data_IF_042805321487
#
_entry.id   IF_042805321487
#
_cell.length_a   1.000
_cell.length_b   1.000
_cell.length_c   1.000
_cell.angle_alpha   90.00
_cell.angle_beta   90.00
_cell.angle_gamma   90.00
#
_symmetry.space_group_name_H-M   'P 1'
#
loop_
_entity.id
_entity.type
_entity.pdbx_description
1 polymer ?
#
# COMPACT_ATOMS: atom_id res chain seq x y z
N UNK A 1 10.41 -7.48 -16.97
CA UNK A 1 9.65 -6.85 -15.90
C UNK A 1 9.30 -5.25 -16.00
N UNK A 2 7.96 -5.26 -15.54
CA UNK A 2 7.52 -3.77 -15.06
C UNK A 2 7.73 -3.43 -13.71
N UNK A 3 8.07 -2.08 -13.79
CA UNK A 3 7.75 -1.25 -12.91
C UNK A 3 6.80 -0.07 -12.75
N UNK A 4 5.63 0.30 -12.20
CA UNK A 4 4.84 1.26 -12.36
C UNK A 4 4.69 2.13 -10.86
N UNK A 5 5.17 3.09 -11.22
CA UNK A 5 5.53 3.98 -10.49
C UNK A 5 3.82 5.20 -10.18
N UNK A 6 3.45 5.68 -9.30
CA UNK A 6 2.27 5.84 -8.42
C UNK A 6 2.90 7.01 -7.74
N UNK A 7 2.17 8.24 -7.80
CA UNK A 7 2.39 9.11 -7.19
C UNK A 7 1.08 9.38 -6.46
N UNK A 8 0.98 10.23 -5.45
CA UNK A 8 -0.07 11.27 -4.65
C UNK A 8 0.00 12.21 -3.44
N UNK A 9 -0.46 13.73 -3.76
CA UNK A 9 -0.07 14.36 -2.11
C UNK A 9 -1.19 14.44 -1.70
N UNK A 10 -0.94 14.07 -0.50
CA UNK A 10 -1.67 13.68 0.72
C UNK A 10 -1.96 14.93 1.46
N UNK A 11 -2.91 15.20 1.98
CA UNK A 11 -3.11 16.83 3.07
C UNK A 11 -3.41 16.48 4.30
N UNK A 12 -2.21 15.54 4.77
CA UNK A 12 -1.73 15.48 6.07
C UNK A 12 -0.33 14.97 6.50
N UNK A 13 -0.32 15.41 7.76
CA UNK A 13 1.75 15.27 7.59
C UNK A 13 2.49 14.00 7.66
N UNK A 14 3.82 14.31 7.28
CA UNK A 14 4.45 13.10 6.86
C UNK A 14 3.92 11.87 8.12
N UNK A 15 4.47 12.61 9.38
CA UNK A 15 4.70 11.65 10.63
C UNK A 15 3.31 10.95 10.93
N UNK A 16 1.85 11.42 10.03
CA UNK A 16 0.84 10.75 10.18
C UNK A 16 0.68 9.57 9.38
N UNK A 17 0.85 10.06 7.73
CA UNK A 17 0.52 9.25 6.76
C UNK A 17 1.96 7.79 7.19
N UNK A 18 2.68 8.31 7.71
CA UNK A 18 4.17 6.78 8.11
C UNK A 18 3.28 5.90 8.86
N UNK A 19 2.81 7.07 10.33
CA UNK A 19 2.18 6.29 11.18
C UNK A 19 1.32 5.20 10.63
N UNK A 20 0.18 5.42 9.63
CA UNK A 20 -0.68 4.85 8.79
C UNK A 20 0.12 3.44 8.26
N UNK A 21 0.86 3.79 7.51
CA UNK A 21 1.89 3.39 6.27
C UNK A 21 2.53 1.81 7.22
N UNK A 22 3.33 2.19 8.20
CA UNK A 22 4.01 1.21 9.08
C UNK A 22 2.97 0.37 10.16
N UNK A 23 1.88 0.49 10.35
CA UNK A 23 0.86 -0.06 11.18
C UNK A 23 0.75 -1.41 9.87
N UNK A 24 0.89 -2.11 9.87
CA UNK A 24 1.40 -3.13 8.61
C UNK A 24 -0.25 -4.00 9.30
N UNK A 25 -0.58 -4.23 10.47
CA UNK A 25 -1.91 -4.97 11.24
C UNK A 25 -3.41 -4.05 10.60
N UNK A 26 -2.89 -2.81 10.59
CA UNK A 26 -4.02 -1.74 10.21
C UNK A 26 -4.77 -1.48 8.71
N UNK A 27 -4.45 -2.60 8.08
CA UNK A 27 -4.54 -1.70 6.20
C UNK A 27 -6.26 -1.58 6.07
N UNK A 28 -7.04 -2.49 6.84
CA UNK A 28 -8.27 -2.26 6.68
C UNK A 28 -8.91 -1.07 7.56
N UNK A 29 -8.31 -0.81 8.73
CA UNK A 29 -8.57 0.89 9.13
C UNK A 29 -7.67 1.71 8.83
N UNK A 30 -6.55 2.03 8.47
CA UNK A 30 -5.78 2.94 8.09
C UNK A 30 -5.53 3.56 6.96
N UNK A 31 -5.63 2.22 5.82
CA UNK A 31 -5.74 3.14 4.91
C UNK A 31 -6.62 2.75 3.86
N UNK A 32 -7.19 1.14 3.70
CA UNK A 32 -8.34 0.53 2.49
C UNK A 32 -9.18 0.18 3.02
N UNK A 33 -9.95 1.20 4.27
CA UNK A 33 -11.54 0.64 4.97
C UNK A 33 -12.49 0.01 3.48
N UNK A 34 -12.67 0.52 2.71
CA UNK A 34 -13.54 -0.08 1.59
C UNK A 34 -13.36 -1.21 0.92
N UNK A 35 -12.21 -1.20 0.59
CA UNK A 35 -11.48 -2.77 0.35
C UNK A 35 -11.03 -3.65 1.26
N UNK A 36 -10.46 -3.66 2.30
CA UNK A 36 -9.62 -4.92 2.82
C UNK A 36 -10.91 -4.82 4.09
N UNK A 37 -11.67 -6.01 4.36
CA UNK A 37 -12.45 -6.25 5.51
C UNK A 37 -11.46 -6.72 7.31
N UNK A 38 -10.62 -7.17 6.48
CA UNK A 38 -9.51 -7.54 7.68
C UNK A 38 -8.35 -7.38 7.22
N UNK A 39 -7.38 -7.03 8.65
CA UNK A 39 -5.79 -7.75 8.69
C UNK A 39 -5.17 -8.18 8.99
N UNK A 40 -4.65 -9.50 9.27
CA UNK A 40 -4.39 -10.46 10.04
C UNK A 40 -2.67 -10.60 9.91
N UNK A 41 -1.78 -10.55 11.23
CA UNK A 41 -0.27 -10.43 11.15
C UNK A 41 0.13 -12.29 11.80
N UNK A 42 0.78 -12.77 11.08
CA UNK A 42 1.73 -14.05 10.88
C UNK A 42 3.12 -13.95 10.86
N UNK A 43 3.66 -13.31 12.19
CA UNK A 43 5.32 -13.54 11.79
C UNK A 43 5.13 -12.49 10.73
N UNK A 44 6.37 -12.41 9.87
CA UNK A 44 6.55 -11.05 8.70
C UNK A 44 5.74 -11.17 8.02
N UNK A 45 4.21 -12.29 7.64
CA UNK A 45 3.42 -12.21 6.47
C UNK A 45 2.28 -11.28 7.28
N UNK A 46 1.95 -10.59 6.15
CA UNK A 46 0.23 -9.84 6.42
C UNK A 46 -0.77 -10.48 5.65
N UNK A 47 -1.61 -10.58 6.26
CA UNK A 47 -2.83 -11.72 5.83
C UNK A 47 -3.98 -10.56 5.32
N UNK A 48 -4.24 -10.05 4.04
CA UNK A 48 -5.26 -9.43 3.63
C UNK A 48 -6.77 -9.96 3.23
N UNK A 49 -7.79 -9.82 3.75
CA UNK A 49 -9.34 -9.85 3.88
C UNK A 49 -9.57 -9.56 3.09
N UNK A 50 -10.53 -9.64 1.86
CA UNK A 50 -10.97 -9.00 1.08
C UNK A 50 -12.84 -9.38 1.18
N UNK A 51 -13.85 -8.31 1.21
CA UNK A 51 -15.03 -8.51 1.75
C UNK A 51 -15.14 -9.89 0.87
N UNK A 52 -15.14 -10.23 -0.20
CA UNK A 52 -15.61 -11.38 -1.27
C UNK A 52 -14.56 -12.55 -0.92
N UNK A 53 -13.98 -12.88 0.34
CA UNK A 53 -13.20 -13.57 1.01
C UNK A 53 -12.19 -14.25 0.06
N UNK A 54 -11.67 -13.77 -0.58
CA UNK A 54 -10.27 -13.38 -1.15
C UNK A 54 -9.28 -13.20 -0.49
N UNK A 55 -8.13 -13.88 -0.22
CA UNK A 55 -7.21 -13.76 0.62
C UNK A 55 -5.79 -13.53 0.18
N UNK A 56 -4.90 -12.68 0.38
CA UNK A 56 -3.83 -12.23 0.08
C UNK A 56 -2.73 -12.13 0.52
N UNK A 57 -1.93 -12.86 0.79
CA UNK A 57 -0.91 -13.15 1.63
C UNK A 57 0.70 -12.24 1.11
N UNK A 58 0.92 -11.50 1.77
CA UNK A 58 2.18 -10.73 1.93
C UNK A 58 3.35 -10.90 2.40
N UNK A 59 4.65 -10.87 2.34
CA UNK A 59 5.37 -10.86 2.99
C UNK A 59 6.19 -9.17 3.37
N UNK A 60 6.64 -8.66 4.63
CA UNK A 60 7.12 -7.88 5.34
C UNK A 60 7.95 -7.71 5.14
N UNK A 61 8.86 -7.05 3.76
CA UNK A 61 10.39 -6.90 3.68
C UNK A 61 10.86 -6.39 4.57
N UNK A 62 10.45 -5.25 4.54
CA UNK A 62 11.47 -3.97 5.49
C UNK A 62 10.30 -2.60 5.89
N UNK A 63 10.75 -2.36 6.99
CA UNK A 63 9.70 -0.89 7.50
C UNK A 63 11.15 -0.21 7.67
N UNK A 64 11.31 0.98 7.36
CA UNK A 64 12.09 1.45 7.50
C UNK A 64 11.43 3.00 8.30
N UNK A 65 11.85 3.32 9.47
CA UNK A 65 11.56 4.71 9.78
C UNK A 65 11.99 6.12 9.74
N UNK A 66 13.48 5.41 9.54
CA UNK A 66 14.47 7.15 9.07
C UNK A 66 13.99 7.07 7.39
N UNK A 67 14.02 6.48 6.85
CA UNK A 67 13.20 6.92 5.59
C UNK A 67 11.61 6.62 5.30
N UNK A 68 11.15 6.47 6.03
CA UNK A 68 9.41 6.21 6.57
C UNK A 68 9.23 5.29 4.89
N UNK A 69 10.09 3.99 4.98
CA UNK A 69 9.38 3.34 3.90
C UNK A 69 9.21 1.82 3.93
N UNK A 70 8.32 1.64 3.47
CA UNK A 70 7.85 -0.19 3.96
C UNK A 70 7.80 -1.07 2.43
N UNK A 71 8.28 -1.89 2.48
CA UNK A 71 8.43 -2.94 1.08
C UNK A 71 8.04 -4.02 1.62
N UNK A 72 7.41 -4.79 0.40
CA UNK A 72 6.24 -5.96 0.74
C UNK A 72 6.39 -6.76 -0.83
N UNK A 73 6.30 -8.00 -0.35
CA UNK A 73 6.06 -9.29 -1.30
C UNK A 73 4.91 -9.45 -1.38
N UNK A 74 4.48 -9.68 -2.18
CA UNK A 74 2.81 -10.79 -2.82
C UNK A 74 3.25 -12.14 -3.11
N UNK A 75 3.12 -12.60 -1.98
CA UNK A 75 3.84 -14.59 -2.36
C UNK A 75 2.64 -15.28 -2.36
N UNK A 76 1.24 -14.83 -2.04
CA UNK A 76 0.15 -16.11 -2.67
C UNK A 76 -1.23 -14.85 -2.91
N UNK A 77 -1.95 -15.45 -3.37
CA UNK A 77 -3.13 -14.73 -3.70
C UNK A 77 -3.68 -13.80 -4.44
N UNK A 78 -2.87 -13.26 -5.63
CA UNK A 78 -2.94 -12.19 -6.10
C UNK A 78 -3.93 -12.67 -7.04
N UNK A 79 -4.88 -11.70 -7.64
CA UNK A 79 -5.78 -11.54 -8.64
C UNK A 79 -5.71 -11.83 -9.90
N UNK A 80 -4.37 -11.98 -9.95
CA UNK A 80 -3.90 -12.08 -11.84
C UNK A 80 -3.06 -13.08 -11.58
N UNK A 81 -2.98 -14.03 -12.88
CA UNK A 81 -1.84 -14.79 -12.85
C UNK A 81 -0.13 -14.00 -12.63
N UNK A 82 -0.08 -13.15 -11.87
CA UNK A 82 1.15 -12.29 -11.61
C UNK A 82 2.21 -13.36 -10.70
N UNK A 83 3.53 -13.78 -11.60
CA UNK A 83 4.43 -15.22 -10.88
C UNK A 83 5.28 -13.78 -10.28
N UNK A 84 5.59 -12.46 -10.44
CA UNK A 84 6.57 -11.94 -9.32
C UNK A 84 5.84 -10.26 -8.98
N UNK A 85 5.87 -10.11 -7.48
CA UNK A 85 5.07 -9.21 -7.26
C UNK A 85 5.64 -8.51 -5.99
N UNK A 86 6.55 -7.21 -6.20
CA UNK A 86 7.41 -6.66 -5.24
C UNK A 86 6.85 -5.26 -5.15
N UNK A 87 6.49 -4.01 -3.75
CA UNK A 87 6.41 -3.30 -3.69
C UNK A 87 6.54 -2.65 -2.61
N UNK A 88 6.62 -0.79 -3.22
CA UNK A 88 7.21 -0.17 -1.62
C UNK A 88 5.97 0.88 -1.51
N UNK A 89 6.02 1.40 -0.49
CA UNK A 89 5.57 2.93 -0.03
C UNK A 89 6.48 3.71 0.73
N UNK A 90 7.03 4.67 0.42
CA UNK A 90 7.60 5.60 0.41
C UNK A 90 6.88 7.09 0.93
N UNK A 91 7.44 7.41 2.15
CA UNK A 91 6.48 9.14 2.68
C UNK A 91 7.50 10.30 2.31
N UNK A 92 7.46 11.06 2.00
CA UNK A 92 8.28 12.60 1.30
C UNK A 92 7.52 13.65 2.43
N UNK A 93 7.92 14.49 2.27
CA UNK A 93 7.26 15.86 2.74
C UNK A 93 7.30 16.59 1.91
N UNK A 94 5.90 17.38 1.81
CA UNK A 94 5.14 17.91 0.94
C UNK A 94 4.75 19.19 1.48
N UNK A 95 5.77 20.60 1.40
CA UNK A 95 5.55 21.64 1.99
C UNK A 95 5.94 21.52 3.81
N UNK A 96 4.90 21.47 4.44
CA UNK A 96 5.17 22.19 5.96
C UNK A 96 4.37 21.12 6.45
N UNK A 97 2.70 20.55 6.31
CA UNK A 97 2.13 20.03 6.53
C UNK A 97 1.61 18.70 5.80
N UNK A 98 1.74 18.28 4.82
CA UNK A 98 1.53 17.52 3.61
C UNK A 98 2.57 16.57 3.08
N UNK A 99 1.95 15.87 2.82
CA UNK A 99 3.36 14.47 2.45
C UNK A 99 2.99 13.89 0.37
N UNK A 100 3.70 13.64 0.00
CA UNK A 100 3.43 12.84 -0.89
C UNK A 100 4.38 11.41 -0.62
N UNK A 101 3.10 10.52 -1.46
CA UNK A 101 3.03 9.34 -1.11
C UNK A 101 3.62 8.80 -2.27
N UNK A 102 4.98 7.47 -2.76
CA UNK A 102 5.22 6.94 -3.62
C UNK A 102 5.15 5.67 -3.23
N UNK A 103 4.33 5.12 -4.44
CA UNK A 103 4.27 3.28 -4.26
C UNK A 103 4.67 3.74 -5.72
N UNK A 104 5.82 2.20 -5.44
CA UNK A 104 6.48 1.35 -6.77
C UNK A 104 5.85 -0.06 -6.77
N UNK A 105 5.39 -0.18 -7.80
CA UNK A 105 5.43 -1.61 -7.90
C UNK A 105 6.26 -2.63 -8.73
N UNK A 106 7.03 -3.65 -8.63
CA UNK A 106 7.46 -4.37 -9.73
C UNK A 106 6.82 -5.67 -9.82
N UNK A 107 6.74 -6.33 -11.53
CA UNK A 107 6.27 -7.25 -10.98
C UNK A 107 6.52 -7.96 -12.82
N UNK A 108 5.88 -9.23 -12.47
CA UNK A 108 5.92 -10.42 -13.87
C UNK A 108 4.39 -10.97 -13.68
N UNK A 109 3.99 -10.97 -15.27
CA UNK A 109 4.33 -11.03 -16.47
C UNK A 109 4.32 -9.42 -16.99
N UNK A 110 4.97 -8.77 -18.05
CA UNK A 110 4.88 -7.35 -18.06
C UNK A 110 3.21 -6.98 -18.65
N UNK A 111 2.72 -8.12 -18.77
CA UNK A 111 1.41 -8.15 -19.91
C UNK A 111 0.68 -7.60 -18.94
N UNK A 112 0.84 -7.92 -17.34
CA UNK A 112 -0.27 -7.52 -16.16
C UNK A 112 -0.41 -5.77 -16.05
N UNK A 113 0.66 -5.45 -16.59
CA UNK A 113 1.43 -4.12 -16.20
C UNK A 113 -0.21 -2.56 -16.40
N UNK A 114 -0.88 -2.97 -17.38
CA UNK A 114 -1.97 -1.97 -17.19
C UNK A 114 -2.79 -2.26 -16.62
N UNK A 115 -3.63 -3.30 -16.42
CA UNK A 115 -4.52 -3.72 -15.13
C UNK A 115 -4.01 -3.26 -13.92
N UNK A 116 -2.47 -3.77 -13.49
CA UNK A 116 -2.17 -3.22 -12.38
C UNK A 116 -1.90 -1.92 -11.86
N UNK A 117 -1.56 -1.25 -13.29
CA UNK A 117 -1.19 0.50 -12.83
C UNK A 117 -2.73 0.95 -12.23
N UNK A 118 -3.87 0.28 -13.57
CA UNK A 118 -4.94 0.91 -12.99
C UNK A 118 -5.28 0.59 -11.21
N UNK A 119 -5.50 -0.20 -10.97
CA UNK A 119 -5.92 -0.66 -9.81
C UNK A 119 -4.94 0.00 -8.88
N UNK A 120 -3.65 0.24 -9.08
CA UNK A 120 -2.88 0.93 -7.81
C UNK A 120 -3.13 2.08 -7.98
N UNK A 121 -3.74 2.94 -9.03
CA UNK A 121 -4.00 4.35 -8.80
C UNK A 121 -4.91 4.88 -8.11
N UNK A 122 -6.16 3.27 -8.56
CA UNK A 122 -7.71 4.13 -7.86
C UNK A 122 -7.35 3.23 -6.28
N UNK A 123 -6.10 2.50 -6.06
CA UNK A 123 -6.03 2.29 -4.40
C UNK A 123 -5.05 3.68 -3.61
N UNK A 124 -4.31 4.33 -4.77
CA UNK A 124 -3.78 5.29 -4.01
C UNK A 124 -4.66 6.40 -3.71
N UNK A 125 -5.70 6.53 -4.67
CA UNK A 125 -6.69 7.76 -4.07
C UNK A 125 -7.68 7.07 -3.22
N UNK A 126 -7.65 5.96 -2.95
CA UNK A 126 -8.58 5.63 -2.14
C UNK A 126 -8.02 5.80 -0.17
N UNK A 127 -6.18 5.50 -0.86
CA UNK A 127 -5.37 5.49 0.65
C UNK A 127 -5.63 7.52 0.57
N UNK A 128 -5.58 7.97 -0.04
CA UNK A 128 -5.33 9.48 0.02
C UNK A 128 -6.38 9.99 0.72
N UNK A 129 -7.79 9.19 0.45
CA UNK A 129 -8.81 9.65 1.23
C UNK A 129 -9.07 9.55 2.33
N UNK A 130 -8.33 8.14 2.61
CA UNK A 130 -8.86 7.88 3.99
C UNK A 130 -7.68 8.55 5.23
N UNK A 131 -6.20 8.89 4.60
CA UNK A 131 -5.70 9.31 5.23
C UNK A 131 -6.17 10.75 5.30
N UNK A 132 -6.76 11.69 4.68
CA UNK A 132 -7.23 13.06 4.69
C UNK A 132 -8.26 13.27 5.71
N UNK A 133 -8.95 12.34 5.75
CA UNK A 133 -9.97 12.00 6.46
C UNK A 133 -9.81 12.13 8.16
N UNK A 134 -8.74 10.74 7.85
CA UNK A 134 -8.29 10.63 9.43
C UNK A 134 -7.47 12.22 10.23
N UNK A 135 -7.28 12.64 9.23
CA UNK A 135 -5.97 14.14 9.41
C UNK A 135 -7.10 15.22 10.29
N UNK A 136 -8.52 15.12 9.87
CA UNK A 136 -9.47 16.17 10.10
C UNK A 136 -10.13 16.15 11.67
N UNK A 137 -10.07 14.44 11.90
CA UNK A 137 -10.25 14.28 13.55
C UNK A 137 -9.60 14.07 14.32
#
# INVERSE_FOLDING_TARGET
MASIHAEVVINSSPEQVWAAIRDVGAVHRRLLPNRVADTRIEGDIRILIYPDGQVIRERIVDVDDTTRRLAYAVIEGARQPITYHHASFQVFPEGSDRSRLVWITDLLPDALATETRARIERGAQDMKRTLEEAAVL
#
